data_IF_210603652645
#
_entry.id   IF_210603652645
#
_cell.length_a   1.000
_cell.length_b   1.000
_cell.length_c   1.000
_cell.angle_alpha   90.00
_cell.angle_beta   90.00
_cell.angle_gamma   90.00
#
_symmetry.space_group_name_H-M   'P 1'
#
loop_
_entity.id
_entity.type
_entity.pdbx_description
1 polymer ?
#
# COMPACT_ATOMS: atom_id res chain seq x y z
N UNK A 1 22.65 -11.60 -3.19
CA UNK A 1 22.79 -9.91 -2.67
C UNK A 1 23.06 -8.92 -3.37
N UNK A 2 22.23 -8.53 -4.39
CA UNK A 2 23.16 -7.40 -5.40
C UNK A 2 22.45 -6.29 -5.93
N UNK A 3 20.27 -6.14 -5.90
CA UNK A 3 20.04 -5.58 -6.60
C UNK A 3 18.36 -5.15 -5.99
N UNK A 4 18.53 -5.74 -4.79
CA UNK A 4 17.14 -5.23 -3.95
C UNK A 4 17.30 -3.84 -3.48
N UNK A 5 18.44 -3.25 -3.62
CA UNK A 5 18.82 -2.21 -2.64
C UNK A 5 18.48 -0.85 -2.52
N UNK A 6 18.22 -0.42 -4.03
CA UNK A 6 17.89 1.07 -4.14
C UNK A 6 16.45 1.40 -4.30
N UNK A 7 15.94 0.83 -5.43
CA UNK A 7 14.18 1.06 -5.96
C UNK A 7 13.61 1.17 -4.51
N UNK A 8 13.27 -0.41 -4.13
CA UNK A 8 12.63 -1.19 -3.42
C UNK A 8 12.80 -0.22 -1.86
N UNK A 9 13.84 0.23 -1.82
CA UNK A 9 14.28 1.06 -0.03
C UNK A 9 13.22 2.75 0.00
N UNK A 10 13.48 3.36 -1.40
CA UNK A 10 13.60 4.35 -1.91
C UNK A 10 11.24 3.57 -2.09
N UNK A 11 11.07 2.95 -2.56
CA UNK A 11 9.83 3.08 -2.39
C UNK A 11 8.89 2.73 -0.98
N UNK A 12 9.54 1.31 -0.39
CA UNK A 12 9.26 1.42 0.91
C UNK A 12 9.29 2.78 1.75
N UNK A 13 10.48 4.03 1.29
CA UNK A 13 10.50 5.16 2.15
C UNK A 13 9.10 6.32 2.05
N UNK A 14 8.11 5.43 0.73
CA UNK A 14 7.18 6.45 0.57
C UNK A 14 5.89 5.50 1.09
N UNK A 15 6.14 4.52 2.11
CA UNK A 15 5.15 3.37 2.87
C UNK A 15 3.88 4.56 3.95
N UNK A 16 4.91 5.16 4.87
CA UNK A 16 4.18 5.66 5.97
C UNK A 16 3.91 7.12 5.22
N UNK A 17 4.06 7.76 4.32
CA UNK A 17 3.10 8.67 3.34
C UNK A 17 1.92 7.98 3.01
N UNK A 18 2.14 7.02 2.37
CA UNK A 18 1.00 5.89 1.80
C UNK A 18 -0.25 5.69 2.96
N UNK A 19 0.58 5.12 4.04
CA UNK A 19 -0.18 4.64 5.15
C UNK A 19 -0.89 6.01 5.73
N UNK A 20 -0.63 6.94 6.08
CA UNK A 20 -1.49 8.44 6.51
C UNK A 20 -2.19 8.91 5.36
N UNK A 21 -2.25 8.73 4.16
CA UNK A 21 -3.12 9.31 3.37
C UNK A 21 -4.31 8.56 3.15
N UNK A 22 -4.02 7.07 3.15
CA UNK A 22 -5.44 6.30 3.59
C UNK A 22 -6.14 6.42 4.96
N UNK A 23 -4.98 6.40 5.87
CA UNK A 23 -5.90 6.34 7.22
C UNK A 23 -6.69 8.13 7.41
N UNK A 24 -6.42 9.03 6.80
CA UNK A 24 -6.81 10.06 6.64
C UNK A 24 -8.23 9.95 5.77
N UNK A 25 -7.89 9.39 4.46
CA UNK A 25 -9.27 9.84 3.68
C UNK A 25 -10.29 8.60 4.06
N UNK A 26 -9.80 7.21 4.34
CA UNK A 26 -10.53 6.04 4.84
C UNK A 26 -11.12 5.62 6.21
N UNK A 27 -10.05 6.30 7.17
CA UNK A 27 -10.02 6.17 8.03
C UNK A 27 -10.10 6.86 9.03
N UNK A 28 -10.58 7.82 8.61
CA UNK A 28 -11.12 9.50 9.07
C UNK A 28 -10.00 9.87 10.50
N UNK A 29 -8.78 9.86 9.84
CA UNK A 29 -7.24 10.07 10.95
C UNK A 29 -7.00 8.82 11.71
N UNK A 30 -7.49 7.62 11.64
CA UNK A 30 -7.60 6.36 12.67
C UNK A 30 -6.36 5.79 12.28
N UNK A 31 -5.45 5.70 12.81
CA UNK A 31 -4.41 4.68 12.63
C UNK A 31 -4.65 3.40 12.63
N UNK A 32 -5.32 2.85 10.94
CA UNK A 32 -5.53 1.75 11.06
C UNK A 32 -4.50 0.80 9.90
N UNK A 33 -4.01 1.32 9.11
CA UNK A 33 -3.18 0.90 8.01
C UNK A 33 -1.59 0.91 8.53
N UNK A 34 -0.90 0.61 8.94
CA UNK A 34 0.81 0.28 9.17
C UNK A 34 1.40 0.74 8.08
N UNK A 35 2.53 1.31 7.83
CA UNK A 35 3.86 1.53 6.83
C UNK A 35 4.62 0.10 6.76
N UNK A 36 4.73 -0.61 7.59
CA UNK A 36 5.20 -1.87 7.47
C UNK A 36 4.30 -3.20 6.77
N UNK A 37 2.94 -2.54 6.78
CA UNK A 37 2.01 -3.84 6.22
C UNK A 37 1.83 -3.65 4.93
N UNK A 38 2.47 -2.22 4.12
CA UNK A 38 2.05 -1.98 2.79
C UNK A 38 3.63 -2.59 1.73
N UNK A 39 3.28 -3.33 0.88
CA UNK A 39 4.54 -4.49 0.21
C UNK A 39 3.98 -4.09 -1.17
N UNK A 40 5.10 -4.08 -1.72
CA UNK A 40 4.69 -3.93 -3.64
C UNK A 40 3.89 -5.03 -4.15
N UNK A 41 2.63 -4.46 -4.15
CA UNK A 41 1.75 -5.38 -5.32
C UNK A 41 2.02 -5.35 -6.56
N UNK A 42 2.64 -6.68 -7.01
CA UNK A 42 2.96 -7.38 -8.10
C UNK A 42 1.44 -6.86 -9.61
N UNK A 43 1.98 -6.55 -10.41
CA UNK A 43 0.99 -6.02 -11.57
C UNK A 43 -0.16 -6.85 -11.47
N UNK A 44 0.04 -8.39 -11.21
CA UNK A 44 -1.67 -9.20 -11.27
C UNK A 44 -2.07 -8.68 -10.30
N UNK A 45 -1.77 -8.69 -8.71
CA UNK A 45 -3.03 -7.97 -7.81
C UNK A 45 -3.63 -6.86 -8.29
N UNK A 46 -2.98 -5.93 -8.59
CA UNK A 46 -4.11 -4.94 -8.99
C UNK A 46 -5.29 -4.88 -9.46
N UNK A 47 -5.25 -6.11 -10.05
CA UNK A 47 -7.07 -6.67 -10.31
C UNK A 47 -7.64 -7.55 -9.54
N UNK A 48 -8.59 -7.47 -9.02
CA UNK A 48 -10.23 -7.49 -9.06
C UNK A 48 -10.62 -6.94 -7.75
N UNK A 49 -10.97 -5.47 -7.41
CA UNK A 49 -12.51 -5.04 -6.92
C UNK A 49 -13.31 -5.87 -8.05
N UNK A 50 -13.47 -6.46 -8.03
CA UNK A 50 -14.79 -6.89 -8.96
C UNK A 50 -15.69 -5.82 -8.84
N UNK A 51 -15.92 -5.13 -9.61
CA UNK A 51 -17.37 -4.05 -9.55
C UNK A 51 -18.79 -4.62 -9.16
N UNK A 52 -18.66 -6.25 -9.08
CA UNK A 52 -19.47 -6.77 -8.47
C UNK A 52 -19.67 -6.49 -6.76
N UNK A 53 -20.15 -5.33 -6.47
CA UNK A 53 -21.11 -5.65 -5.44
C UNK A 53 -22.16 -6.49 -6.08
N UNK A 54 -22.54 -7.47 -4.97
CA UNK A 54 -23.36 -8.67 -5.59
C UNK A 54 -24.42 -8.59 -4.38
N UNK A 55 -25.60 -8.91 -4.00
CA UNK A 55 -26.37 -10.07 -3.18
C UNK A 55 -26.15 -11.10 -4.10
#
# INVERSE_FOLDING_TARGET
MKSKDITQKILESYNDVFADIVNVLLFNGKSVIKENTLFEAGIESALKLDGKISY
#
